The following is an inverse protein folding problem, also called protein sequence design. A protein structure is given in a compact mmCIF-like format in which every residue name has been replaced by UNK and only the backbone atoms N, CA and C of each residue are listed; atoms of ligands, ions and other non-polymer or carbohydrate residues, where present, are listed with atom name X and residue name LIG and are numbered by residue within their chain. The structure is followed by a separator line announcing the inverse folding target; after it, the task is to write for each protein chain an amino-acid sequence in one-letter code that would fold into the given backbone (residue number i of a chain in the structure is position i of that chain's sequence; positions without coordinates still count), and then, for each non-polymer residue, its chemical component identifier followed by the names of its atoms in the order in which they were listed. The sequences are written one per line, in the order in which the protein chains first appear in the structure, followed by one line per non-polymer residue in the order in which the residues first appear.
data_IF_865559523202
#
_entry.id   IF_865559523202
#
_cell.length_a   1.000
_cell.length_b   1.000
_cell.length_c   1.000
_cell.angle_alpha   90.00
_cell.angle_beta   90.00
_cell.angle_gamma   90.00
#
_symmetry.space_group_name_H-M   'P 1'
#
loop_
_entity.id
_entity.type
_entity.pdbx_description
1 polymer ?
#
# COMPACT_ATOMS: atom_id res chain seq x y z
N UNK A 1 13.65 15.90 26.98
CA UNK A 1 13.26 14.18 27.12
C UNK A 1 13.66 13.39 26.29
N UNK A 2 14.99 13.22 26.08
CA UNK A 2 15.44 13.37 24.38
C UNK A 2 17.24 12.34 25.08
N UNK A 3 17.11 11.59 26.46
CA UNK A 3 18.27 11.22 26.31
C UNK A 3 17.94 9.76 26.69
N UNK A 4 17.03 8.92 26.18
CA UNK A 4 16.64 7.50 26.86
C UNK A 4 16.83 6.93 25.90
N UNK A 5 17.70 6.68 25.03
CA UNK A 5 18.47 5.23 24.60
C UNK A 5 20.34 6.02 24.23
N UNK A 6 20.86 5.29 24.38
CA UNK A 6 22.41 5.45 24.36
C UNK A 6 22.40 3.94 23.31
N UNK A 7 22.71 4.54 22.42
CA UNK A 7 23.41 3.77 21.04
C UNK A 7 24.17 4.00 19.95
N UNK A 8 24.97 3.13 19.14
CA UNK A 8 25.79 3.94 18.63
C UNK A 8 25.76 3.19 16.97
N UNK A 9 25.24 4.14 16.33
CA UNK A 9 25.01 4.01 14.72
C UNK A 9 25.35 3.31 13.67
N UNK A 10 25.24 2.14 13.46
CA UNK A 10 25.86 0.77 12.98
C UNK A 10 25.73 0.80 11.40
N UNK A 11 25.13 1.35 10.81
CA UNK A 11 24.74 1.59 9.18
C UNK A 11 23.78 2.56 8.86
N UNK A 12 23.32 2.71 7.76
CA UNK A 12 22.48 3.13 6.84
C UNK A 12 21.36 2.11 5.70
N UNK A 13 20.42 2.84 5.52
CA UNK A 13 19.19 1.58 5.01
C UNK A 13 18.47 3.05 4.17
N UNK A 14 18.16 2.60 2.83
CA UNK A 14 17.69 3.23 1.50
C UNK A 14 16.83 2.32 0.70
N UNK A 15 15.78 3.43 0.41
CA UNK A 15 14.70 2.15 -0.23
C UNK A 15 13.69 3.54 -1.01
N UNK A 16 13.56 2.92 -2.09
CA UNK A 16 12.09 3.87 -3.00
C UNK A 16 11.05 2.86 -1.99
N UNK A 17 10.44 3.80 -1.87
CA UNK A 17 8.82 3.78 -1.79
C UNK A 17 7.82 3.76 -2.93
N UNK A 18 7.04 2.60 -3.42
CA UNK A 18 5.63 2.98 -4.18
C UNK A 18 4.62 3.60 -3.67
N UNK A 19 4.27 4.68 -3.27
CA UNK A 19 3.37 5.62 -2.64
C UNK A 19 2.49 5.84 -3.93
N UNK A 20 2.99 5.10 -5.18
CA UNK A 20 1.40 5.38 -5.99
C UNK A 20 -0.04 4.94 -6.36
N UNK A 21 -0.10 4.36 -5.09
CA UNK A 21 -1.44 3.69 -5.26
C UNK A 21 -1.17 1.92 -5.53
N UNK A 22 -2.23 1.30 -5.71
CA UNK A 22 -2.01 -0.19 -6.41
C UNK A 22 -2.29 0.26 -7.68
N UNK A 23 -1.46 -1.13 -8.63
CA UNK A 23 -1.57 -0.77 -10.09
C UNK A 23 -2.91 -1.45 -10.45
N UNK A 24 -3.56 -0.54 -11.69
CA UNK A 24 -4.37 -0.87 -12.50
C UNK A 24 -4.43 -2.72 -12.79
N UNK A 25 -3.53 -3.15 -13.02
CA UNK A 25 -3.27 -4.69 -13.46
C UNK A 25 -2.71 -5.19 -12.56
N UNK A 26 -2.87 -6.19 -11.96
CA UNK A 26 -2.03 -7.37 -11.26
C UNK A 26 -2.31 -8.79 -11.83
N UNK A 27 -2.63 -8.70 -12.61
CA UNK A 27 -2.34 -10.27 -12.99
C UNK A 27 -1.92 -10.30 -14.88
N UNK A 28 -1.28 -10.70 -15.31
CA UNK A 28 -1.03 -10.79 -16.50
C UNK A 28 -0.70 -12.41 -17.20
N UNK A 29 -1.63 -12.81 -17.63
CA UNK A 29 -1.60 -14.16 -17.98
C UNK A 29 -1.11 -15.25 -16.88
N UNK A 30 -0.03 -15.91 -16.90
CA UNK A 30 0.90 -16.25 -16.07
C UNK A 30 1.51 -15.87 -14.86
N UNK A 31 1.47 -14.13 -14.52
CA UNK A 31 2.20 -13.43 -14.13
C UNK A 31 1.57 -12.51 -13.21
N UNK A 32 1.23 -12.90 -11.59
CA UNK A 32 0.84 -12.03 -10.83
C UNK A 32 2.06 -11.21 -10.11
N UNK A 33 1.38 -9.75 -9.91
CA UNK A 33 2.22 -8.84 -8.84
C UNK A 33 1.18 -8.92 -7.43
N UNK A 34 2.71 -8.77 -6.66
CA UNK A 34 2.30 -8.65 -5.05
C UNK A 34 3.22 -7.39 -4.62
N UNK A 35 2.69 -7.57 -2.91
CA UNK A 35 3.89 -6.24 -2.98
C UNK A 35 3.63 -4.97 -3.09
N UNK A 36 5.50 -4.25 -3.16
CA UNK A 36 5.98 -3.06 -3.52
C UNK A 36 5.65 -3.24 -4.93
N UNK A 37 5.89 -4.61 -6.04
CA UNK A 37 5.79 -4.42 -7.59
C UNK A 37 4.08 -4.32 -7.56
N UNK A 38 3.51 -4.27 -6.87
CA UNK A 38 1.99 -4.26 -7.29
C UNK A 38 1.70 -2.85 -6.87
N UNK A 39 2.01 -2.24 -5.74
CA UNK A 39 2.16 -0.54 -5.16
C UNK A 39 0.93 -0.66 -4.33
N UNK A 40 1.26 -1.75 -3.19
CA UNK A 40 0.55 -2.26 -2.18
C UNK A 40 1.03 -1.59 -1.02
N UNK A 41 1.98 -0.39 -0.81
CA UNK A 41 2.39 0.24 0.19
C UNK A 41 1.50 1.57 0.24
N UNK A 42 0.61 1.71 1.62
CA UNK A 42 -0.06 2.85 1.89
C UNK A 42 0.61 3.86 1.62
N UNK A 43 0.12 4.99 0.64
CA UNK A 43 0.24 6.44 0.23
C UNK A 43 0.39 7.52 0.92
N UNK A 44 -0.02 7.07 2.30
CA UNK A 44 0.17 7.99 3.53
C UNK A 44 0.91 7.45 4.43
N UNK A 45 1.15 5.98 4.98
CA UNK A 45 1.92 5.59 6.38
C UNK A 45 3.29 5.23 5.85
N UNK A 46 2.94 4.71 4.52
CA UNK A 46 3.80 3.94 3.52
C UNK A 46 3.91 2.46 4.38
N UNK A 47 3.01 2.44 5.22
CA UNK A 47 2.99 0.60 5.31
C UNK A 47 2.35 -0.14 4.55
N UNK A 48 3.08 -0.86 4.35
CA UNK A 48 3.34 -2.33 3.24
C UNK A 48 3.33 -3.88 3.14
N UNK A 49 3.61 -4.10 4.22
CA UNK A 49 4.48 -5.51 4.62
C UNK A 49 3.05 -6.00 4.86
N UNK A 50 1.69 -5.95 5.51
CA UNK A 50 0.65 -6.56 6.08
C UNK A 50 -0.06 -7.08 4.33
N UNK A 51 0.01 -5.58 4.13
CA UNK A 51 -0.40 -6.38 2.61
C UNK A 51 0.27 -6.74 1.60
N UNK A 52 1.55 -6.84 1.65
CA UNK A 52 2.23 -8.02 0.96
C UNK A 52 2.20 -9.07 1.12
N UNK A 53 2.12 -9.42 3.03
CA UNK A 53 1.56 -10.81 2.85
C UNK A 53 0.05 -11.56 2.61
N UNK A 54 -0.81 -10.46 2.85
CA UNK A 54 -2.16 -10.80 2.34
C UNK A 54 -2.36 -11.33 0.48
N UNK A 55 -1.61 -10.62 -0.04
CA UNK A 55 -1.67 -10.52 -1.45
C UNK A 55 -1.05 -11.69 -1.39
N UNK A 56 -0.22 -12.06 -0.99
CA UNK A 56 0.83 -13.42 -1.06
C UNK A 56 0.22 -14.50 -0.90
N UNK A 57 -0.55 -14.50 0.13
CA UNK A 57 -1.61 -15.57 0.24
C UNK A 57 -3.01 -15.76 -0.82
N UNK A 58 -3.49 -14.45 -0.78
CA UNK A 58 -4.34 -14.87 -1.78
C UNK A 58 -4.10 -15.34 -3.35
N UNK A 59 -3.00 -15.31 -3.65
CA UNK A 59 -1.75 -15.16 -5.11
C UNK A 59 -1.37 -16.42 -4.84
N UNK A 60 -1.12 -17.57 -3.71
CA UNK A 60 -0.65 -18.58 -3.53
C UNK A 60 -1.88 -19.59 -3.93
N UNK A 61 -2.97 -18.85 -2.99
CA UNK A 61 -4.23 -20.12 -3.08
C UNK A 61 -4.49 -20.22 -4.59
N UNK A 62 -4.74 -18.95 -5.32
CA UNK A 62 -5.16 -18.77 -6.85
C UNK A 62 -4.32 -19.37 -7.93
N UNK A 63 -3.11 -19.51 -7.53
CA UNK A 63 -2.30 -20.41 -8.23
C UNK A 63 -2.79 -21.49 -7.87
N UNK A 64 -2.62 -21.99 -6.65
CA UNK A 64 -3.10 -23.51 -6.73
C UNK A 64 -4.60 -23.86 -7.34
N UNK A 65 -5.66 -22.83 -6.70
CA UNK A 65 -6.87 -23.63 -7.88
C UNK A 65 -6.56 -23.28 -9.36
N UNK A 66 -5.55 -22.50 -10.04
CA UNK A 66 -5.49 -22.36 -11.74
C UNK A 66 -4.74 -24.10 -11.47
N UNK A 67 -4.04 -24.72 -10.96
CA UNK A 67 -3.50 -25.85 -11.49
C UNK A 67 -3.73 -26.84 -11.33
N UNK A 68 -4.96 -26.88 -10.48
CA UNK A 68 -5.66 -27.99 -9.49
C UNK A 68 -6.74 -28.45 -10.82
N UNK A 69 -7.51 -26.97 -11.51
CA UNK A 69 -8.04 -26.96 -12.95
C UNK A 69 -7.23 -27.14 -14.10
N UNK A 70 -5.94 -26.94 -14.11
CA UNK A 70 -5.16 -27.12 -15.36
C UNK A 70 -5.86 -25.79 -16.23
N UNK A 71 -6.23 -24.63 -15.66
CA UNK A 71 -6.49 -22.92 -16.26
C UNK A 71 -6.00 -22.51 -15.81
N UNK A 72 -5.25 -21.67 -16.28
CA UNK A 72 -4.45 -20.31 -15.99
C UNK A 72 -5.40 -19.03 -15.68
N UNK A 73 -6.39 -19.35 -16.78
CA UNK A 73 -7.38 -17.80 -16.42
C UNK A 73 -7.98 -17.63 -15.22
N UNK A 74 -7.98 -18.55 -14.44
CA UNK A 74 -8.42 -18.92 -12.80
C UNK A 74 -7.38 -17.53 -12.63
N UNK A 75 -6.11 -17.22 -12.95
CA UNK A 75 -5.64 -16.38 -11.74
C UNK A 75 -5.86 -15.30 -12.18
N UNK A 76 -7.00 -14.59 -13.10
CA UNK A 76 -7.18 -13.52 -13.14
C UNK A 76 -8.19 -13.23 -11.73
N UNK A 77 -8.77 -14.17 -11.23
CA UNK A 77 -9.58 -13.65 -9.93
C UNK A 77 -8.77 -13.37 -8.98
N UNK A 78 -7.49 -13.30 -8.81
CA UNK A 78 -6.80 -12.89 -7.67
C UNK A 78 -6.28 -11.25 -8.27
N UNK A 79 -6.53 -10.65 -8.94
CA UNK A 79 -6.78 -8.91 -9.15
C UNK A 79 -8.20 -8.66 -8.74
N UNK A 80 -9.02 -9.24 -8.66
CA UNK A 80 -10.95 -8.75 -7.85
C UNK A 80 -10.45 -9.21 -6.50
N UNK A 81 -9.98 -10.09 -6.08
CA UNK A 81 -9.57 -10.20 -4.59
C UNK A 81 -8.81 -9.50 -4.00
N UNK A 82 -7.84 -8.77 -4.73
CA UNK A 82 -7.30 -7.84 -3.88
C UNK A 82 -7.91 -5.90 -4.75
N UNK A 83 -8.55 -6.11 -5.16
CA UNK A 83 -9.33 -4.94 -5.26
C UNK A 83 -10.27 -4.97 -4.28
N UNK A 84 -11.09 -6.17 -3.91
CA UNK A 84 -12.20 -5.80 -3.11
C UNK A 84 -11.75 -5.74 -1.40
N UNK A 85 -10.46 -5.90 -1.48
CA UNK A 85 -9.44 -5.84 -0.08
C UNK A 85 -8.71 -4.48 0.36
N UNK A 86 -8.14 -3.97 -0.72
CA UNK A 86 -7.18 -2.95 -0.95
C UNK A 86 -7.23 -1.64 -1.69
N UNK A 87 -8.89 -1.89 -2.69
CA UNK A 87 -8.83 -1.01 -3.85
C UNK A 87 -9.33 0.09 -2.85
N UNK A 88 -10.95 0.55 -2.40
CA UNK A 88 -10.94 1.89 -1.60
C UNK A 88 -10.25 2.00 -0.21
N UNK A 89 -9.27 0.78 0.23
CA UNK A 89 -8.20 1.81 0.74
C UNK A 89 -7.03 2.46 1.08
N UNK A 90 -6.64 2.21 -0.31
CA UNK A 90 -5.37 2.39 -0.86
C UNK A 90 -5.51 3.67 -2.49
N UNK A 91 -6.94 3.78 -2.02
CA UNK A 91 -7.37 4.25 -3.37
C UNK A 91 -7.72 6.54 -2.29
N UNK A 92 -8.20 5.58 -1.31
CA UNK A 92 -8.48 7.22 -0.10
C UNK A 92 -7.01 7.26 -0.10
N UNK A 93 -6.15 6.65 0.75
CA UNK A 93 -4.91 7.14 1.06
C UNK A 93 -3.53 7.61 -0.53
N UNK A 94 -3.92 7.33 -1.44
CA UNK A 94 -3.86 7.72 -2.44
C UNK A 94 -4.26 9.39 -2.14
N UNK A 95 -5.18 9.47 -2.98
CA UNK A 95 -6.35 11.09 -3.14
C UNK A 95 -5.92 11.76 -1.75
N UNK A 96 -5.80 11.41 -0.67
CA UNK A 96 -5.12 11.99 0.59
C UNK A 96 -3.71 12.91 0.09
N UNK A 97 -2.65 11.49 -0.20
CA UNK A 97 -1.36 11.60 -0.54
C UNK A 97 -1.19 12.94 -1.36
N UNK A 98 -2.09 12.91 -2.62
CA UNK A 98 -2.43 14.14 -3.46
C UNK A 98 -2.04 15.39 -3.04
N UNK A 99 -3.39 15.25 -2.00
CA UNK A 99 -3.44 16.46 -0.83
C UNK A 99 -2.79 16.64 -0.08
N UNK A 100 -1.85 16.14 0.53
CA UNK A 100 -0.27 15.77 1.42
C UNK A 100 0.71 16.71 0.38
N UNK A 101 0.53 16.46 -0.57
CA UNK A 101 1.61 17.23 -1.45
C UNK A 101 1.64 18.46 -2.28
N UNK A 102 0.25 18.74 -2.06
CA UNK A 102 -0.22 20.17 -2.25
C UNK A 102 -0.10 21.14 -0.56
N UNK A 103 -0.57 20.53 0.36
CA UNK A 103 -0.15 21.42 1.38
C UNK A 103 0.80 21.55 2.41
N UNK A 104 2.11 20.42 2.24
CA UNK A 104 3.22 20.25 1.98
C UNK A 104 4.45 21.66 2.22
N UNK A 105 3.72 22.49 0.98
CA UNK A 105 4.27 23.38 1.19
C UNK A 105 4.63 24.58 2.32
N UNK A 106 3.85 24.79 3.29
CA UNK A 106 4.38 25.27 4.75
C UNK A 106 4.17 24.83 5.75
N UNK A 107 4.78 24.83 6.77
CA UNK A 107 4.11 23.85 8.02
C UNK A 107 2.85 24.64 9.02
N UNK A 108 2.09 25.31 8.43
CA UNK A 108 1.25 26.04 8.98
C UNK A 108 -0.14 25.63 7.68
N UNK A 109 0.23 25.69 6.74
CA UNK A 109 -0.75 24.96 6.23
C UNK A 109 -0.87 22.98 5.96
N UNK A 110 0.04 22.59 6.24
CA UNK A 110 -0.06 21.15 6.83
C UNK A 110 -0.63 21.03 8.24
N UNK A 111 -0.71 22.17 9.46
CA UNK A 111 -0.90 21.71 10.17
C UNK A 111 -2.55 21.94 10.28
N UNK A 112 -2.96 22.50 9.55
CA UNK A 112 -4.34 22.98 9.40
C UNK A 112 -5.42 21.83 8.64
N UNK A 113 -4.22 21.60 7.77
CA UNK A 113 -4.79 20.35 7.00
C UNK A 113 -5.11 19.00 7.39
N UNK A 114 -3.85 18.89 8.27
CA UNK A 114 -3.22 17.48 8.98
C UNK A 114 -4.73 16.66 9.86
N UNK A 115 -5.60 17.37 10.27
CA UNK A 115 -6.67 16.17 10.83
C UNK A 115 -7.72 15.82 9.06
N UNK A 116 -7.29 15.81 8.25
CA UNK A 116 -7.91 15.76 7.15
C UNK A 116 -7.18 14.41 6.30
N UNK A 117 -6.14 14.72 6.54
CA UNK A 117 -4.72 13.81 5.43
C UNK A 117 -4.12 12.77 6.49
N UNK A 118 -4.22 12.82 7.76
CA UNK A 118 -3.56 11.78 8.64
C UNK A 118 -4.80 10.64 9.59
N UNK A 119 -4.21 9.25 9.05
CA UNK A 119 -4.83 8.25 9.58
C UNK A 119 -5.20 7.95 10.78
N UNK A 120 -5.00 8.89 12.06
CA UNK A 120 -5.48 9.08 13.40
C UNK A 120 -6.62 9.75 13.57
N UNK A 121 -6.90 10.85 12.83
CA UNK A 121 -8.07 11.81 12.76
C UNK A 121 -8.95 11.21 12.02
N UNK A 122 -10.27 11.73 12.78
CA UNK A 122 -11.96 11.05 12.65
C UNK A 122 -11.90 11.48 11.42
N UNK A 123 -11.34 12.78 11.03
CA UNK A 123 -12.18 13.76 9.54
C UNK A 123 -11.06 12.92 8.63
N UNK A 124 -9.93 12.19 8.63
CA UNK A 124 -9.57 11.40 7.35
C UNK A 124 -10.42 10.53 6.58
N UNK A 125 -11.31 9.84 7.76
CA UNK A 125 -12.48 8.84 7.38
C UNK A 125 -13.78 8.99 6.56
N UNK A 126 -14.16 10.22 7.26
CA UNK A 126 -14.84 11.33 6.55
C UNK A 126 -14.81 11.67 4.78
#
# INVERSE_FOLDING_TARGET
MAERLCGKRTGYIRGALPIGGLRKKLCCGNVLLVGDSAGMADPITGAGINNALLAGEIAGKTIITALENDDVTLLEQYESKIDRLLGIPLARSLEKRNKLDEYCITNELLQRHLPELWVTFREYWS
#
